data_IF_462755245889
#
_entry.id   IF_462755245889
#
_cell.length_a   1.000
_cell.length_b   1.000
_cell.length_c   1.000
_cell.angle_alpha   90.00
_cell.angle_beta   90.00
_cell.angle_gamma   90.00
#
_symmetry.space_group_name_H-M   'P 1'
#
loop_
_entity.id
_entity.type
_entity.pdbx_description
1 polymer ?
#
# COMPACT_ATOMS: atom_id res chain seq x y z
N UNK A 1 -13.53 -10.65 24.56
CA UNK A 1 -12.07 -10.86 24.19
C UNK A 1 -11.89 -10.68 22.47
N UNK A 2 -11.31 -9.65 21.52
CA UNK A 2 -10.66 -9.94 20.50
C UNK A 2 -9.56 -8.68 20.48
N UNK A 3 -8.26 -9.02 20.62
CA UNK A 3 -7.10 -8.00 21.00
C UNK A 3 -7.26 -7.11 19.81
N UNK A 4 -7.17 -6.22 20.29
CA UNK A 4 -6.83 -4.81 19.43
C UNK A 4 -7.41 -4.34 18.23
N UNK A 5 -8.32 -4.03 18.25
CA UNK A 5 -9.15 -3.48 16.69
C UNK A 5 -7.93 -2.80 15.78
N UNK A 6 -7.56 -3.21 14.46
CA UNK A 6 -6.60 -2.64 13.47
C UNK A 6 -7.57 -0.89 13.39
N UNK A 7 -6.63 0.05 13.41
CA UNK A 7 -6.35 1.32 13.17
C UNK A 7 -7.24 1.65 11.85
N UNK A 8 -8.32 2.00 12.16
CA UNK A 8 -9.43 2.69 10.90
C UNK A 8 -9.27 4.05 10.62
N UNK A 9 -8.67 4.45 11.43
CA UNK A 9 -8.75 6.53 11.48
C UNK A 9 -7.85 6.56 12.28
N UNK A 10 -6.55 7.49 11.66
CA UNK A 10 -5.98 8.59 12.30
C UNK A 10 -5.94 10.22 11.66
N UNK A 11 -5.39 11.08 12.88
CA UNK A 11 -5.37 12.49 12.42
C UNK A 11 -4.18 12.56 13.13
N UNK A 12 -3.18 13.18 11.85
CA UNK A 12 -1.83 13.58 12.73
C UNK A 12 -1.72 15.12 12.76
N UNK A 13 -0.68 15.42 13.55
CA UNK A 13 -0.42 17.05 13.63
C UNK A 13 -0.81 17.92 12.92
N UNK A 14 0.14 17.22 11.62
CA UNK A 14 0.06 17.91 10.59
C UNK A 14 -1.02 18.63 9.76
N UNK A 15 -2.84 17.77 9.83
CA UNK A 15 -3.45 18.35 9.47
C UNK A 15 -3.94 17.17 8.62
N UNK A 16 -2.65 16.07 8.93
CA UNK A 16 -3.40 14.78 7.85
C UNK A 16 -4.64 13.93 8.59
N UNK A 17 -5.54 13.88 7.46
CA UNK A 17 -6.48 12.76 7.48
C UNK A 17 -6.55 10.92 7.16
N UNK A 18 -5.63 10.21 7.88
CA UNK A 18 -5.53 9.08 7.13
C UNK A 18 -7.14 7.83 7.66
N UNK A 19 -7.51 7.67 6.51
CA UNK A 19 -8.76 6.06 6.82
C UNK A 19 -7.75 4.68 6.41
N UNK A 20 -8.25 3.73 6.37
CA UNK A 20 -7.84 2.78 6.38
C UNK A 20 -8.98 1.71 6.35
N UNK A 21 -8.72 0.89 5.68
CA UNK A 21 -9.79 -0.41 5.23
C UNK A 21 -8.94 -1.76 5.18
N UNK A 22 -10.07 -2.63 6.02
CA UNK A 22 -8.94 -3.90 6.27
C UNK A 22 -9.88 -5.43 5.35
N UNK A 23 -9.43 -6.01 5.16
CA UNK A 23 -10.07 -7.54 4.43
C UNK A 23 -10.96 -8.35 5.81
N UNK A 24 -11.02 -9.43 5.46
CA UNK A 24 -11.81 -10.40 6.58
C UNK A 24 -10.52 -11.29 7.15
N UNK A 25 -9.33 -11.22 6.09
CA UNK A 25 -8.01 -12.03 7.25
C UNK A 25 -7.08 -10.75 8.25
N UNK A 26 -7.44 -9.61 8.20
CA UNK A 26 -7.36 -8.41 9.15
C UNK A 26 -5.47 -7.62 8.14
N UNK A 27 -5.85 -8.06 6.71
CA UNK A 27 -5.10 -7.23 5.87
C UNK A 27 -5.51 -6.08 5.76
N UNK A 28 -4.37 -5.02 5.35
CA UNK A 28 -4.97 -3.80 4.74
C UNK A 28 -4.93 -3.51 2.97
N UNK A 29 -5.80 -3.33 2.85
CA UNK A 29 -6.80 -3.62 1.53
C UNK A 29 -6.55 -2.10 0.84
N UNK A 30 -6.98 -0.93 1.84
CA UNK A 30 -6.95 0.05 1.42
C UNK A 30 -6.13 1.40 2.10
N UNK A 31 -6.10 2.20 2.17
CA UNK A 31 -6.15 3.67 2.85
C UNK A 31 -5.93 4.72 2.22
N UNK A 32 -6.58 5.59 2.81
CA UNK A 32 -6.75 7.42 2.16
C UNK A 32 -6.54 8.23 2.96
N UNK A 33 -5.57 8.70 2.36
CA UNK A 33 -4.70 10.01 3.07
C UNK A 33 -4.73 10.95 2.45
N UNK A 34 -5.77 12.16 3.25
CA UNK A 34 -5.99 13.54 2.42
C UNK A 34 -5.03 14.15 3.52
N UNK A 35 -4.49 14.74 2.15
CA UNK A 35 -3.28 16.09 2.67
C UNK A 35 -3.85 17.24 3.39
N UNK A 36 -3.77 18.50 4.55
CA UNK A 36 -3.52 19.46 4.74
C UNK A 36 -4.19 20.35 3.38
N UNK A 37 -3.32 20.23 1.95
CA UNK A 37 -2.90 20.86 1.22
C UNK A 37 -4.39 21.15 -0.04
N UNK A 38 -5.19 19.71 0.72
CA UNK A 38 -6.28 19.32 -0.12
C UNK A 38 -6.25 17.93 -1.28
N UNK A 39 -5.22 17.47 -1.46
CA UNK A 39 -4.34 16.82 -1.88
C UNK A 39 -4.94 15.26 -1.39
N UNK A 40 -5.50 14.18 -2.23
CA UNK A 40 -5.55 13.07 -1.35
C UNK A 40 -5.11 12.21 -2.31
N UNK A 41 -4.24 10.85 -1.40
CA UNK A 41 -3.39 9.90 -2.54
C UNK A 41 -4.26 8.69 -1.11
N UNK A 42 -4.49 8.00 -2.62
CA UNK A 42 -5.53 6.50 -2.29
C UNK A 42 -4.77 5.66 -2.41
N UNK A 43 -3.93 4.66 -1.55
CA UNK A 43 -3.47 3.25 -1.44
C UNK A 43 -3.87 2.38 -1.65
N UNK A 44 -3.48 1.37 -2.52
CA UNK A 44 -4.46 -0.13 -2.62
C UNK A 44 -3.42 -1.19 -2.98
N UNK A 45 -3.79 -2.44 -1.90
CA UNK A 45 -2.84 -3.23 -1.90
C UNK A 45 -3.82 -4.64 -1.90
N UNK A 46 -2.76 -5.58 -2.54
CA UNK A 46 -3.15 -7.04 -2.54
C UNK A 46 -2.08 -7.67 -2.12
N UNK A 47 -2.72 -9.15 -1.50
CA UNK A 47 -2.14 -10.19 -1.36
C UNK A 47 -2.63 -11.44 -1.54
N UNK A 48 -1.30 -12.59 -1.01
CA UNK A 48 -1.08 -13.83 -1.08
C UNK A 48 -2.37 -14.86 -0.28
N UNK A 49 -2.77 -15.47 -0.29
CA UNK A 49 -3.17 -16.05 0.62
C UNK A 49 -2.18 -16.77 2.19
N UNK A 50 -0.61 -16.35 1.68
CA UNK A 50 0.52 -16.53 2.72
C UNK A 50 0.50 -15.20 3.33
N UNK A 51 -0.67 -13.88 3.15
CA UNK A 51 -0.32 -12.52 3.85
C UNK A 51 0.60 -11.76 3.10
N UNK A 52 1.50 -11.94 2.02
CA UNK A 52 2.48 -11.40 1.41
C UNK A 52 2.10 -10.40 0.35
N UNK A 53 2.16 -9.47 0.22
CA UNK A 53 1.84 -8.58 -0.36
C UNK A 53 2.40 -9.36 -2.13
N UNK A 54 0.73 -8.65 -2.82
CA UNK A 54 1.15 -8.79 -4.74
C UNK A 54 1.11 -7.79 -5.00
N UNK A 55 0.69 -6.60 -4.50
CA UNK A 55 0.86 -5.48 -5.23
C UNK A 55 0.68 -3.98 -4.38
N UNK A 56 1.14 -3.07 -4.39
CA UNK A 56 0.99 -1.70 -3.79
C UNK A 56 0.61 -0.52 -5.09
N UNK A 57 -0.30 -0.10 -5.33
CA UNK A 57 -1.14 1.04 -6.05
C UNK A 57 -1.08 2.60 -5.21
N UNK A 58 -0.37 3.22 -6.12
CA UNK A 58 -1.20 4.96 -5.48
C UNK A 58 -1.65 5.61 -6.30
N UNK A 59 -2.82 6.12 -6.36
CA UNK A 59 -3.41 6.91 -6.50
C UNK A 59 -3.61 8.45 -6.40
N UNK A 60 -3.06 9.03 -7.24
CA UNK A 60 -2.93 10.82 -6.15
C UNK A 60 -4.64 11.60 -7.03
N UNK A 61 -5.37 11.95 -6.27
CA UNK A 61 -6.59 12.89 -6.48
C UNK A 61 -6.95 14.38 -6.03
N UNK A 62 -7.18 15.08 -6.95
CA UNK A 62 -6.56 16.52 -6.67
C UNK A 62 -5.57 17.19 -6.53
N UNK A 63 -4.00 16.46 -7.22
CA UNK A 63 -3.11 16.99 -7.68
C UNK A 63 -3.58 18.13 -9.34
N UNK A 64 -2.94 19.15 -8.84
CA UNK A 64 -2.59 20.05 -10.14
C UNK A 64 -2.21 19.41 -11.19
N UNK A 65 -1.65 18.47 -11.22
CA UNK A 65 -1.13 16.97 -12.43
C UNK A 65 -1.80 15.73 -11.77
N UNK A 66 -2.46 15.09 -12.85
CA UNK A 66 -2.79 13.82 -12.51
C UNK A 66 -1.76 12.79 -12.86
N UNK A 67 -1.28 12.00 -11.60
CA UNK A 67 -0.03 11.34 -12.34
C UNK A 67 -0.34 9.90 -12.63
N UNK A 68 0.01 9.53 -13.27
CA UNK A 68 0.04 8.01 -13.80
C UNK A 68 -0.21 7.32 -12.41
N UNK A 69 -1.15 6.13 -12.16
CA UNK A 69 -0.80 5.25 -11.22
C UNK A 69 0.69 4.15 -10.99
N UNK A 70 0.99 5.07 -9.63
CA UNK A 70 2.69 4.33 -9.10
C UNK A 70 2.20 3.25 -8.75
N UNK A 71 2.05 2.14 -9.46
CA UNK A 71 2.01 0.46 -8.97
C UNK A 71 3.33 -0.14 -8.96
N UNK A 72 3.33 -1.08 -8.07
CA UNK A 72 4.55 -2.38 -8.10
C UNK A 72 3.79 -2.95 -7.42
N UNK A 73 4.25 -4.48 -8.54
CA UNK A 73 4.07 -5.70 -7.86
C UNK A 73 5.29 -6.92 -7.41
N UNK A 74 5.16 -7.44 -6.93
CA UNK A 74 5.89 -8.21 -6.17
C UNK A 74 6.02 -9.84 -6.34
N UNK A 75 6.68 -10.61 -6.46
CA UNK A 75 6.94 -11.98 -7.00
C UNK A 75 8.10 -12.45 -5.83
N UNK A 76 7.22 -13.38 -4.81
CA UNK A 76 7.85 -14.13 -4.25
C UNK A 76 8.48 -15.61 -4.34
N UNK A 77 9.16 -16.04 -4.12
CA UNK A 77 10.16 -17.51 -4.27
C UNK A 77 10.15 -18.20 -2.55
N UNK A 78 9.77 -18.96 -2.50
CA UNK A 78 9.42 -19.29 -1.16
C UNK A 78 8.91 -18.11 0.22
N UNK A 79 10.00 -17.77 1.18
CA UNK A 79 9.43 -16.86 1.90
C UNK A 79 10.46 -15.49 1.45
N UNK A 80 11.21 -15.71 0.20
CA UNK A 80 11.92 -14.46 -0.22
C UNK A 80 11.25 -13.83 -1.62
N UNK A 81 11.37 -12.43 -1.08
CA UNK A 81 11.37 -11.36 -2.42
C UNK A 81 12.16 -11.97 -3.98
N UNK A 82 11.38 -12.31 -5.19
CA UNK A 82 12.27 -12.70 -5.93
C UNK A 82 12.97 -11.60 -6.76
N UNK A 83 11.50 -10.67 -7.20
CA UNK A 83 11.29 -9.48 -8.07
C UNK A 83 10.13 -8.49 -7.25
N UNK A 84 10.10 -7.69 -7.99
CA UNK A 84 9.52 -5.97 -7.78
C UNK A 84 9.33 -5.92 -9.22
N UNK A 85 8.13 -5.56 -10.00
CA UNK A 85 8.09 -4.56 -10.75
C UNK A 85 7.12 -3.17 -10.90
N UNK A 86 8.16 -2.03 -11.09
CA UNK A 86 7.64 -1.18 -10.50
C UNK A 86 7.46 0.02 -11.82
N UNK A 87 6.69 0.97 -11.87
CA UNK A 87 6.22 2.01 -12.95
C UNK A 87 7.37 2.30 -13.17
N UNK A 88 8.52 2.62 -13.03
CA UNK A 88 10.28 2.98 -13.01
C UNK A 88 10.93 1.65 -13.87
N UNK A 89 10.70 0.23 -13.58
CA UNK A 89 11.21 -0.60 -14.12
C UNK A 89 11.17 -1.79 -12.96
N UNK A 90 12.22 -3.19 -13.16
CA UNK A 90 12.39 -3.51 -12.25
C UNK A 90 13.67 -4.09 -11.69
N UNK A 91 13.13 -4.69 -10.41
CA UNK A 91 14.50 -5.12 -9.82
C UNK A 91 14.42 -6.44 -9.58
N UNK A 92 15.41 -7.14 -9.57
CA UNK A 92 15.46 -8.67 -9.21
C UNK A 92 16.42 -8.78 -8.03
N UNK A 93 16.25 -9.85 -6.67
CA UNK A 93 16.61 -9.99 -6.01
C UNK A 93 17.76 -11.20 -5.90
N UNK A 94 19.23 -11.26 -6.08
CA UNK A 94 20.10 -12.72 -6.00
C UNK A 94 20.66 -12.75 -4.18
N UNK A 95 19.82 -13.67 -4.32
CA UNK A 95 20.14 -14.44 -2.77
C UNK A 95 21.13 -15.37 -3.17
N UNK A 96 22.38 -15.04 -2.16
CA UNK A 96 23.48 -16.47 -2.01
C UNK A 96 23.54 -17.07 -0.60
N UNK A 97 23.47 -18.37 -0.95
CA UNK A 97 23.20 -18.94 0.35
C UNK A 97 24.56 -18.96 1.38
#
# INVERSE_FOLDING_TARGET
>A
MHALGNLIYRQLPNGENQYFQYDTENQLVRAEIKKKAGNTEIWEYAYDPFGRRLSKERKDKLAWTSTEPKRTHFVWDGTRLAQEYTYQGSHTHLYTD
#
